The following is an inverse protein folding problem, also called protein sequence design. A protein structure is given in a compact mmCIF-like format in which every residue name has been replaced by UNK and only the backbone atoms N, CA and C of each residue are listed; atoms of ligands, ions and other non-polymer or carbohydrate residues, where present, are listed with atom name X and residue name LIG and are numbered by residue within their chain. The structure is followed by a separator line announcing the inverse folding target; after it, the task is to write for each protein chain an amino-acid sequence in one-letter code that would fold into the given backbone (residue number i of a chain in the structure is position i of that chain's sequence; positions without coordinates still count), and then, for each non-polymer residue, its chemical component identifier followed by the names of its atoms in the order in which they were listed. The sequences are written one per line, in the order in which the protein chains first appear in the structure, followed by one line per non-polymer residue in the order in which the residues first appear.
data_IF_205190445585
#
_entry.id   IF_205190445585
#
_cell.length_a   1.000
_cell.length_b   1.000
_cell.length_c   1.000
_cell.angle_alpha   90.00
_cell.angle_beta   90.00
_cell.angle_gamma   90.00
#
_symmetry.space_group_name_H-M   'P 1'
#
loop_
_entity.id
_entity.type
_entity.pdbx_description
1 polymer ?
#
# COMPACT_ATOMS: atom_id res chain seq x y z
N UNK A 1 10.47 3.40 14.35
CA UNK A 1 9.55 2.80 13.35
C UNK A 1 8.89 0.86 13.61
N UNK A 2 10.69 0.23 13.92
CA UNK A 2 9.63 -1.13 14.68
C UNK A 2 8.73 -0.97 15.49
N UNK A 3 8.77 0.51 16.59
CA UNK A 3 8.18 0.70 17.05
C UNK A 3 6.09 1.01 17.31
N UNK A 4 5.78 1.15 15.64
CA UNK A 4 5.01 1.26 15.34
C UNK A 4 3.73 0.47 14.68
N UNK A 5 4.28 -1.04 14.97
CA UNK A 5 4.11 -1.98 14.69
C UNK A 5 3.74 -3.07 16.15
N UNK A 6 4.43 -2.27 17.44
CA UNK A 6 4.38 -3.33 18.89
C UNK A 6 3.29 -3.31 19.27
N UNK A 7 2.87 -4.33 19.29
CA UNK A 7 1.10 -4.43 19.48
C UNK A 7 0.27 -4.69 18.66
N UNK A 8 0.79 -4.44 17.25
CA UNK A 8 -0.44 -4.35 16.45
C UNK A 8 -0.32 -5.56 15.84
N UNK A 9 -1.86 -6.38 16.40
CA UNK A 9 -2.23 -7.79 15.64
C UNK A 9 -2.60 -7.74 14.08
N UNK A 10 -2.01 -7.87 13.14
CA UNK A 10 -2.39 -7.94 11.74
C UNK A 10 -3.08 -9.20 11.41
N UNK A 11 -4.44 -9.09 12.39
CA UNK A 11 -5.34 -10.40 12.10
C UNK A 11 -6.69 -9.45 11.98
N UNK A 12 -6.52 -9.94 10.13
CA UNK A 12 -7.91 -8.94 9.46
C UNK A 12 -8.19 -7.87 9.32
N UNK A 13 -8.77 -7.30 8.80
CA UNK A 13 -9.48 -5.75 8.62
C UNK A 13 -10.07 -5.84 10.04
N UNK A 14 -9.81 -4.62 11.15
CA UNK A 14 -10.65 -4.37 12.16
C UNK A 14 -12.20 -4.30 11.92
N UNK A 15 -12.46 -5.67 12.48
CA UNK A 15 -13.97 -5.49 12.39
C UNK A 15 -14.60 -4.20 13.04
N UNK A 16 -15.60 -3.40 12.79
CA UNK A 16 -16.04 -2.29 12.81
C UNK A 16 -16.97 -2.62 14.17
N UNK A 17 -16.01 -2.38 15.62
CA UNK A 17 -16.94 -2.38 16.74
C UNK A 17 -17.56 -0.93 16.49
N UNK A 18 -18.97 -1.67 17.01
CA UNK A 18 -20.08 -0.46 17.35
C UNK A 18 -19.80 0.70 18.70
N UNK A 19 -19.04 0.05 19.30
CA UNK A 19 -18.60 0.14 20.47
C UNK A 19 -17.28 1.71 20.27
N UNK A 20 -16.54 1.23 19.06
CA UNK A 20 -15.38 2.02 18.59
C UNK A 20 -16.33 3.46 17.67
N UNK A 21 -17.68 3.18 17.52
CA UNK A 21 -18.31 4.21 16.84
C UNK A 21 -19.00 5.04 17.88
N UNK A 22 -19.52 4.56 19.39
CA UNK A 22 -19.86 5.46 20.33
C UNK A 22 -18.84 5.76 21.75
N UNK A 23 -17.15 5.78 20.99
CA UNK A 23 -16.19 6.75 21.60
C UNK A 23 -15.67 5.62 23.24
N UNK A 24 -16.60 4.53 23.62
CA UNK A 24 -16.02 3.62 24.35
C UNK A 24 -14.25 2.89 24.15
N UNK A 25 -14.59 2.65 23.34
CA UNK A 25 -13.03 2.14 23.16
C UNK A 25 -12.28 2.79 21.84
N UNK A 26 -11.29 3.39 22.36
CA UNK A 26 -9.87 4.59 21.37
C UNK A 26 -9.51 2.93 20.80
N UNK A 27 -9.61 2.87 19.61
CA UNK A 27 -9.10 1.57 18.68
C UNK A 27 -7.42 2.37 18.34
N UNK A 28 -6.75 0.85 18.72
CA UNK A 28 -5.31 1.45 18.34
C UNK A 28 -5.17 1.94 16.86
N UNK A 29 -4.80 3.04 16.49
CA UNK A 29 -4.35 3.44 15.20
C UNK A 29 -3.75 2.31 14.08
N UNK A 30 -3.94 2.18 13.16
CA UNK A 30 -3.52 1.41 11.97
C UNK A 30 -2.40 1.91 11.36
N UNK A 31 -1.11 1.09 11.58
CA UNK A 31 0.16 2.07 10.75
C UNK A 31 -0.09 1.72 9.16
N UNK A 32 0.47 2.79 9.20
CA UNK A 32 0.50 3.44 8.06
C UNK A 32 1.42 2.01 7.11
N UNK A 33 2.56 1.55 7.57
CA UNK A 33 3.50 0.83 6.73
C UNK A 33 4.16 0.20 7.53
N UNK A 34 5.34 -0.24 6.75
CA UNK A 34 7.19 -0.83 6.79
C UNK A 34 7.74 -0.26 5.95
N UNK A 35 8.98 0.26 5.64
CA UNK A 35 9.47 0.73 4.46
C UNK A 35 10.90 0.00 5.20
N UNK A 36 11.81 -1.11 4.46
CA UNK A 36 13.05 -1.87 4.61
C UNK A 36 13.34 -1.46 3.33
N UNK A 37 14.50 -0.80 3.91
CA UNK A 37 15.91 -0.25 2.56
C UNK A 37 17.03 -1.23 3.11
N UNK A 38 17.79 -1.04 1.83
CA UNK A 38 19.85 -1.46 2.11
C UNK A 38 19.95 -1.67 0.91
N UNK A 39 21.52 -1.90 0.67
CA UNK A 39 21.95 -2.49 -0.60
C UNK A 39 21.31 -3.71 -0.75
N UNK A 40 22.10 -3.77 -2.58
CA UNK A 40 21.44 -5.64 -3.42
C UNK A 40 22.66 -6.36 -2.26
N UNK A 41 21.84 -7.54 -2.56
CA UNK A 41 22.37 -9.30 -1.65
C UNK A 41 21.92 -8.76 -0.46
N UNK A 42 21.51 -7.80 0.27
CA UNK A 42 21.02 -7.89 1.84
C UNK A 42 20.27 -8.57 2.12
N UNK A 43 19.24 -9.47 1.48
CA UNK A 43 18.32 -10.51 1.84
C UNK A 43 16.87 -9.71 2.43
N UNK A 44 16.62 -8.22 1.82
CA UNK A 44 15.39 -7.80 1.86
C UNK A 44 14.23 -8.85 1.56
N UNK A 45 14.34 -9.43 0.23
CA UNK A 45 13.81 -10.32 -0.55
C UNK A 45 12.99 -11.16 0.73
N UNK A 46 14.26 -11.47 0.84
CA UNK A 46 13.56 -12.95 1.93
C UNK A 46 13.60 -12.45 3.23
N UNK A 47 13.36 -11.42 3.99
CA UNK A 47 12.56 -10.99 5.35
C UNK A 47 11.25 -10.77 4.70
N UNK A 48 10.93 -9.96 3.43
CA UNK A 48 9.79 -9.74 2.71
C UNK A 48 9.09 -11.35 2.56
N UNK A 49 9.74 -12.11 2.30
CA UNK A 49 8.63 -13.61 2.44
C UNK A 49 8.78 -14.21 3.54
N UNK A 50 9.06 -14.00 4.64
CA UNK A 50 9.01 -14.63 6.25
C UNK A 50 7.82 -13.33 6.56
N UNK A 51 8.48 -12.18 6.42
CA UNK A 51 6.94 -11.43 6.87
C UNK A 51 5.54 -11.30 6.15
N UNK A 52 5.70 -11.79 5.02
CA UNK A 52 4.44 -12.05 3.98
C UNK A 52 3.96 -13.42 4.62
N UNK A 53 4.45 -14.46 4.50
CA UNK A 53 4.52 -15.84 5.06
C UNK A 53 3.86 -16.02 6.59
N UNK A 54 4.41 -15.31 7.66
CA UNK A 54 3.98 -15.48 8.69
C UNK A 54 2.68 -14.15 9.42
N UNK A 55 2.58 -13.23 8.25
CA UNK A 55 1.51 -12.03 8.38
C UNK A 55 -0.07 -12.92 8.18
N UNK A 56 -0.49 -12.46 9.97
CA UNK A 56 -2.17 -13.48 9.77
C UNK A 56 -3.44 -12.27 8.74
N UNK A 57 -2.64 -11.22 8.55
CA UNK A 57 -3.70 -10.38 7.43
C UNK A 57 -4.47 -10.86 6.35
N UNK A 58 -5.50 -10.96 6.12
CA UNK A 58 -6.27 -11.53 4.90
C UNK A 58 -7.43 -10.45 4.52
N UNK A 59 -7.78 -10.16 3.14
CA UNK A 59 -6.51 -10.85 2.34
C UNK A 59 -5.35 -9.94 2.37
N UNK A 60 -4.36 -11.00 1.71
CA UNK A 60 -3.00 -9.64 1.40
C UNK A 60 -2.88 -10.12 -0.06
N UNK A 61 -1.90 -9.11 -0.47
CA UNK A 61 -1.35 -9.41 -1.61
C UNK A 61 0.12 -8.87 -1.53
N UNK A 62 1.34 -9.72 -2.26
CA UNK A 62 2.38 -9.24 -2.69
C UNK A 62 2.49 -8.72 -4.25
N UNK A 63 3.27 -8.19 -4.64
CA UNK A 63 3.76 -7.69 -6.00
C UNK A 63 5.35 -7.13 -6.08
N UNK A 64 6.03 -7.37 -6.83
CA UNK A 64 6.88 -6.34 -7.61
C UNK A 64 6.64 -5.05 -8.24
N UNK A 65 7.47 -3.78 -7.69
CA UNK A 65 6.59 -2.68 -7.63
C UNK A 65 6.22 -2.19 -9.34
N UNK A 66 7.43 -2.31 -10.09
CA UNK A 66 7.54 -2.19 -11.50
C UNK A 66 5.78 -2.84 -12.30
N UNK A 67 5.82 -4.08 -12.27
CA UNK A 67 4.77 -4.78 -12.17
C UNK A 67 3.33 -4.48 -11.92
N UNK A 68 3.35 -4.35 -10.71
CA UNK A 68 1.99 -3.19 -10.04
C UNK A 68 2.12 -2.01 -10.26
N UNK A 69 2.80 -0.64 -10.61
CA UNK A 69 2.46 0.04 -11.49
C UNK A 69 1.78 0.02 -12.87
N UNK A 70 2.69 -0.65 -13.81
CA UNK A 70 2.34 -1.42 -15.45
C UNK A 70 0.34 -2.07 -15.59
N UNK A 71 0.03 -2.57 -14.22
CA UNK A 71 -1.13 -2.97 -13.90
C UNK A 71 -1.44 -1.46 -13.36
N UNK A 72 -1.38 -0.71 -12.81
CA UNK A 72 -2.29 0.55 -12.47
C UNK A 72 -2.64 1.49 -13.59
N UNK A 73 -1.22 1.77 -14.54
CA UNK A 73 -1.55 2.06 -15.65
C UNK A 73 -2.31 1.80 -16.44
N UNK A 74 -2.45 0.43 -16.54
CA UNK A 74 -3.52 -0.03 -17.68
C UNK A 74 -5.15 -0.14 -16.87
N UNK A 75 -5.29 0.14 -15.74
CA UNK A 75 -6.30 0.15 -15.29
C UNK A 75 -7.07 1.53 -15.45
N UNK A 76 -5.89 2.75 -15.45
CA UNK A 76 -6.40 4.23 -15.74
C UNK A 76 -6.89 4.52 -17.08
N UNK A 77 -6.37 4.14 -18.03
CA UNK A 77 -6.22 3.79 -19.29
C UNK A 77 -7.81 3.32 -19.31
N UNK A 78 -7.76 1.64 -19.29
CA UNK A 78 -8.88 1.11 -19.41
C UNK A 78 -10.26 2.21 -18.46
N UNK A 79 -10.18 2.55 -17.20
CA UNK A 79 -10.80 3.44 -16.81
C UNK A 79 -11.55 4.77 -17.09
N UNK A 80 -10.18 5.68 -18.14
CA UNK A 80 -10.61 6.59 -19.42
C UNK A 80 -11.19 6.30 -20.19
N UNK A 81 -10.85 5.53 -21.03
CA UNK A 81 -11.62 4.78 -22.37
C UNK A 81 -13.23 4.79 -22.15
N UNK A 82 -13.37 4.07 -20.78
CA UNK A 82 -15.17 3.69 -20.31
C UNK A 82 -16.06 4.63 -20.18
N UNK A 83 -15.82 5.84 -19.75
CA UNK A 83 -16.32 6.83 -20.10
C UNK A 83 -15.74 7.36 -18.31
N UNK A 84 -15.37 7.18 -17.82
CA UNK A 84 -14.66 7.49 -16.22
C UNK A 84 -14.59 9.43 -16.31
N UNK A 85 -14.10 9.55 -17.27
CA UNK A 85 -14.29 11.41 -17.58
C UNK A 85 -15.00 11.55 -18.51
N UNK A 86 -16.15 11.31 -18.43
CA UNK A 86 -17.64 11.88 -18.87
C UNK A 86 -18.35 13.40 -18.37
N UNK A 87 -17.84 13.50 -16.75
CA UNK A 87 -18.51 15.06 -16.42
C UNK A 87 -16.81 15.82 -15.71
N UNK A 88 -15.61 15.45 -16.04
CA UNK A 88 -14.34 15.78 -15.58
C UNK A 88 -13.65 15.62 -14.22
N UNK A 89 -14.69 15.71 -13.41
CA UNK A 89 -14.46 15.52 -11.98
C UNK A 89 -13.89 13.98 -10.99
N UNK A 90 -14.45 12.89 -11.70
CA UNK A 90 -13.50 11.43 -11.28
C UNK A 90 -12.56 11.59 -11.47
N UNK A 91 -11.81 11.31 -10.34
CA UNK A 91 -10.34 10.78 -10.25
C UNK A 91 -10.18 9.35 -10.06
N UNK A 92 -9.59 9.12 -11.25
CA UNK A 92 -9.27 7.01 -11.30
C UNK A 92 -8.81 6.45 -10.10
N UNK A 93 -7.80 7.34 -9.49
CA UNK A 93 -7.02 6.86 -8.23
C UNK A 93 -7.80 6.38 -7.34
N UNK A 94 -9.39 7.29 -6.88
CA UNK A 94 -10.42 6.66 -6.05
C UNK A 94 -10.95 5.57 -6.21
N UNK A 95 -11.14 4.93 -7.30
CA UNK A 95 -12.14 4.36 -7.96
C UNK A 95 -11.56 2.54 -7.69
N UNK A 96 -9.87 2.78 -8.37
CA UNK A 96 -8.52 2.00 -8.29
C UNK A 96 -8.54 1.61 -6.55
N UNK A 97 -8.57 2.42 -5.38
CA UNK A 97 -8.08 2.55 -4.31
C UNK A 97 -9.32 1.53 -3.93
N UNK A 98 -10.74 1.79 -4.27
CA UNK A 98 -12.04 0.88 -3.80
C UNK A 98 -11.49 -0.35 -4.39
N UNK A 99 -11.21 -0.77 -5.60
CA UNK A 99 -10.79 -1.94 -5.58
C UNK A 99 -9.85 -2.73 -5.24
N UNK A 100 -8.57 -2.09 -4.95
CA UNK A 100 -7.56 -2.67 -4.13
C UNK A 100 -7.72 -2.91 -2.94
N UNK A 101 -8.55 -2.23 -2.01
CA UNK A 101 -8.61 -2.14 -0.90
C UNK A 101 -9.96 -2.86 -0.67
N UNK A 102 -10.73 -3.29 -1.35
CA UNK A 102 -11.87 -4.52 -1.40
C UNK A 102 -11.10 -6.02 -1.43
N UNK A 103 -9.77 -6.06 -2.38
CA UNK A 103 -8.98 -7.25 -2.58
C UNK A 103 -7.72 -7.65 -1.58
N UNK A 104 -7.48 -6.94 -0.49
CA UNK A 104 -6.05 -6.89 0.20
C UNK A 104 -6.63 -5.62 1.02
N UNK A 105 -6.11 -6.13 2.48
CA UNK A 105 -5.67 -5.00 3.81
C UNK A 105 -4.26 -5.28 3.72
N UNK A 106 -3.37 -6.40 3.60
CA UNK A 106 -1.98 -5.87 3.28
C UNK A 106 -1.57 -6.01 1.92
N UNK A 107 -0.88 -5.08 1.29
CA UNK A 107 -0.29 -4.43 0.44
C UNK A 107 1.62 -4.65 0.49
N UNK A 108 2.27 -5.59 -0.12
CA UNK A 108 3.67 -6.08 0.22
C UNK A 108 3.79 -5.61 -1.44
N UNK A 109 4.79 -4.04 -1.36
CA UNK A 109 5.77 -4.16 -2.86
C UNK A 109 7.39 -4.87 -2.39
N UNK A 110 7.60 -5.83 -3.55
CA UNK A 110 8.84 -5.82 -3.71
C UNK A 110 9.85 -4.91 -4.47
N UNK A 111 11.08 -4.69 -4.43
CA UNK A 111 12.13 -3.83 -5.11
C UNK A 111 11.20 -2.90 -5.75
N UNK A 112 10.49 -1.75 -4.50
CA UNK A 112 10.51 -0.71 -5.26
C UNK A 112 11.59 0.43 -5.75
N UNK A 113 11.22 0.83 -6.76
CA UNK A 113 12.29 1.48 -7.67
C UNK A 113 11.18 2.34 -8.19
N UNK A 114 11.03 3.85 -8.27
CA UNK A 114 10.02 4.81 -9.16
C UNK A 114 11.07 5.09 -10.29
N UNK A 115 10.90 5.44 -11.12
CA UNK A 115 11.35 5.60 -12.94
C UNK A 115 11.30 6.99 -13.56
N UNK A 116 9.78 7.28 -12.97
CA UNK A 116 9.51 8.50 -13.67
C UNK A 116 8.40 9.17 -12.72
N UNK A 117 8.39 10.54 -12.92
CA UNK A 117 6.97 11.21 -12.66
C UNK A 117 6.35 11.19 -12.34
N UNK A 118 5.72 10.52 -13.40
CA UNK A 118 4.01 9.73 -13.42
C UNK A 118 3.77 8.71 -11.92
N UNK A 119 4.93 8.24 -12.30
CA UNK A 119 4.62 6.95 -10.74
C UNK A 119 5.03 7.58 -9.82
N UNK A 120 5.47 8.70 -9.36
CA UNK A 120 5.65 9.10 -8.13
C UNK A 120 4.05 9.88 -8.00
N UNK A 121 3.81 10.59 -8.70
CA UNK A 121 2.66 11.10 -8.50
C UNK A 121 1.11 10.41 -8.10
N UNK A 122 1.53 8.80 -9.33
CA UNK A 122 -0.21 7.64 -8.77
C UNK A 122 0.67 7.23 -7.43
N UNK A 123 1.37 6.99 -6.70
CA UNK A 123 1.83 6.95 -5.59
C UNK A 123 1.76 7.31 -4.67
N UNK A 124 1.65 9.08 -4.86
CA UNK A 124 1.82 9.51 -3.85
C UNK A 124 -0.24 9.69 -3.32
N UNK A 125 -0.95 9.71 -4.34
CA UNK A 125 -2.05 9.44 -4.35
C UNK A 125 -2.70 7.92 -4.03
N UNK A 126 -2.17 7.47 -4.47
CA UNK A 126 -2.52 5.85 -4.12
C UNK A 126 -2.25 5.22 -2.69
N UNK A 127 -1.05 5.74 -2.83
CA UNK A 127 -0.90 5.72 -0.72
C UNK A 127 -1.50 6.21 -0.09
N UNK A 128 -2.10 7.39 -0.11
CA UNK A 128 -2.51 8.30 0.87
C UNK A 128 -4.18 7.58 0.87
N UNK A 129 -4.57 7.20 -0.27
CA UNK A 129 -6.11 6.92 -0.62
C UNK A 129 -6.19 5.33 0.40
N UNK A 130 -4.99 4.20 -0.19
CA UNK A 130 -4.87 3.06 0.28
C UNK A 130 -4.70 3.43 2.23
N UNK A 131 -4.38 4.25 3.03
CA UNK A 131 -4.19 4.37 4.10
C UNK A 131 -5.53 4.84 4.81
N UNK A 132 -6.06 5.84 4.12
CA UNK A 132 -7.63 6.45 4.33
C UNK A 132 -8.87 4.95 4.08
N UNK A 133 -8.60 3.63 3.76
CA UNK A 133 -8.77 2.46 3.85
C UNK A 133 -8.65 1.62 4.51
N UNK A 134 -7.26 2.13 5.47
CA UNK A 134 -6.98 1.14 6.90
C UNK A 134 -5.85 -0.33 5.76
N UNK A 135 -5.56 0.19 4.66
CA UNK A 135 -4.53 -0.80 3.94
C UNK A 135 -3.32 -0.62 4.44
N UNK A 136 -2.87 -1.76 5.25
CA UNK A 136 -1.07 -1.71 5.49
C UNK A 136 -0.22 -1.68 4.11
N UNK A 137 0.80 -1.31 3.86
CA UNK A 137 1.19 -1.35 2.78
C UNK A 137 2.74 -1.73 3.53
N UNK A 138 3.75 -2.45 2.74
CA UNK A 138 5.22 -3.08 3.29
C UNK A 138 5.55 -2.60 2.07
N UNK A 139 7.30 -2.04 2.14
CA UNK A 139 8.01 -1.63 0.72
C UNK A 139 9.46 -2.36 1.29
N UNK A 140 10.11 -2.99 0.35
CA UNK A 140 11.63 -3.12 0.21
C UNK A 140 12.26 -2.13 -0.87
N UNK A 141 13.19 -1.33 -0.48
CA UNK A 141 14.02 -0.80 -1.25
C UNK A 141 15.54 -1.36 -1.24
N UNK A 142 16.20 -0.16 -2.47
CA UNK A 142 17.33 -0.65 -2.78
C UNK A 142 18.53 0.86 -1.83
N UNK A 143 17.91 2.23 -1.89
CA UNK A 143 18.15 2.89 -1.51
C UNK A 143 17.59 3.51 -0.26
N UNK A 144 18.28 4.20 0.72
CA UNK A 144 17.40 4.79 2.17
C UNK A 144 16.49 5.53 1.57
N UNK A 145 15.47 6.55 2.04
CA UNK A 145 14.61 6.89 1.66
C UNK A 145 14.57 8.33 0.96
N UNK A 146 15.93 9.21 2.60
CA UNK A 146 16.48 10.37 1.88
C UNK A 146 17.34 10.05 0.30
N UNK A 147 17.76 9.08 0.04
CA UNK A 147 18.09 9.21 -1.42
C UNK A 147 17.10 8.47 -2.49
N UNK A 148 15.84 8.30 -2.15
CA UNK A 148 15.17 7.72 -3.34
C UNK A 148 14.69 8.73 -4.09
N UNK A 149 15.13 9.94 -3.92
CA UNK A 149 14.75 11.64 -4.59
C UNK A 149 15.86 12.12 -5.41
N UNK A 150 17.19 11.78 -5.17
CA UNK A 150 18.26 11.80 -5.99
C UNK A 150 18.70 11.38 -6.88
N UNK A 151 18.33 10.35 -7.43
CA UNK A 151 18.52 10.23 -9.26
C UNK A 151 16.41 10.30 -9.95
#
# INVERSE_FOLDING_TARGET
MYESLRGYRLSGKPRFSLLARVGLKRGVPVPKGIYLFGGVGRGKTGSMDLFYAAALASPKRRAHFQVFMLEMHRWIDYWRKNGGTKDGEADPIFSLVANLASKAFLLCFDEFEVRDVGDVLIMRYLSSALWGHNVLVVMTFNWSPDDIYLN
#
